data_IF_277281445744
#
_entry.id   IF_277281445744
#
_cell.length_a   1.000
_cell.length_b   1.000
_cell.length_c   1.000
_cell.angle_alpha   90.00
_cell.angle_beta   90.00
_cell.angle_gamma   90.00
#
_symmetry.space_group_name_H-M   'P 1'
#
loop_
_entity.id
_entity.type
_entity.pdbx_description
1 polymer ?
#
# COMPACT_ATOMS: atom_id res chain seq x y z
N UNK A 1 -22.39 -50.33 -3.99
CA UNK A 1 -21.20 -49.59 -4.03
C UNK A 1 -20.74 -49.77 -2.79
N UNK A 2 -19.87 -49.80 -2.51
CA UNK A 2 -19.29 -49.87 -0.68
C UNK A 2 -18.85 -48.72 -0.74
N UNK A 3 -18.73 -47.89 0.47
CA UNK A 3 -17.94 -46.66 1.16
C UNK A 3 -16.65 -46.61 1.19
N UNK A 4 -16.04 -47.59 0.81
CA UNK A 4 -14.40 -48.13 0.81
C UNK A 4 -14.17 -47.94 -0.42
N UNK A 5 -15.09 -48.05 -1.72
CA UNK A 5 -14.36 -48.10 -3.03
C UNK A 5 -14.40 -46.21 -3.58
N UNK A 6 -15.20 -45.22 -2.92
CA UNK A 6 -15.41 -44.13 -3.15
C UNK A 6 -14.25 -43.36 -2.50
N UNK A 7 -14.03 -43.48 -1.34
CA UNK A 7 -12.74 -42.54 -0.23
C UNK A 7 -11.17 -43.51 -0.68
N UNK A 8 -10.91 -44.86 -1.42
CA UNK A 8 -9.65 -44.99 -2.22
C UNK A 8 -9.37 -44.14 -3.57
N UNK A 9 -10.80 -44.02 -4.21
CA UNK A 9 -10.38 -42.91 -5.31
C UNK A 9 -9.68 -41.52 -5.25
N UNK A 10 -11.11 -41.11 -4.45
CA UNK A 10 -10.26 -39.68 -3.70
C UNK A 10 -9.36 -39.34 -3.45
N UNK A 11 -8.30 -40.31 -2.45
CA UNK A 11 -6.95 -40.38 -1.80
C UNK A 11 -6.41 -40.38 -3.00
N UNK A 12 -6.80 -41.42 -4.14
CA UNK A 12 -5.44 -41.51 -5.23
C UNK A 12 -5.83 -40.33 -6.47
N UNK A 13 -6.64 -39.49 -6.82
CA UNK A 13 -7.22 -38.55 -7.27
C UNK A 13 -5.83 -36.92 -6.28
N UNK A 14 -6.16 -37.05 -5.25
CA UNK A 14 -5.48 -36.17 -4.68
C UNK A 14 -3.99 -36.47 -4.58
N UNK A 15 -3.27 -37.59 -4.29
CA UNK A 15 -1.78 -38.07 -4.19
C UNK A 15 -1.52 -37.52 -6.14
N UNK A 16 -2.17 -38.27 -7.26
CA UNK A 16 -1.86 -37.58 -8.58
C UNK A 16 -1.73 -35.83 -9.01
N UNK A 17 -2.75 -35.38 -8.03
CA UNK A 17 -3.16 -33.93 -8.40
C UNK A 17 -1.30 -33.18 -7.75
N UNK A 18 -1.04 -33.53 -6.38
CA UNK A 18 -0.05 -33.07 -5.66
C UNK A 18 1.46 -33.82 -6.39
N UNK A 19 1.41 -34.99 -6.95
CA UNK A 19 2.37 -35.26 -7.87
C UNK A 19 2.82 -34.42 -9.07
N UNK A 20 1.45 -33.88 -9.96
CA UNK A 20 1.50 -33.41 -11.06
C UNK A 20 1.97 -31.66 -10.16
N UNK A 21 1.24 -31.24 -8.97
CA UNK A 21 2.05 -29.99 -9.22
C UNK A 21 3.66 -30.18 -8.58
N UNK A 22 4.28 -31.04 -8.00
CA UNK A 22 5.38 -30.98 -7.51
C UNK A 22 6.04 -30.83 -9.32
N UNK A 23 5.86 -32.18 -10.36
CA UNK A 23 6.82 -31.66 -11.25
C UNK A 23 6.33 -30.77 -11.75
N UNK A 24 5.61 -29.65 -12.00
CA UNK A 24 5.77 -28.43 -12.74
C UNK A 24 6.41 -27.84 -11.91
N UNK A 25 6.44 -27.58 -10.76
CA UNK A 25 6.94 -26.99 -9.66
C UNK A 25 8.57 -27.00 -9.88
N UNK A 26 9.04 -28.15 -9.72
CA UNK A 26 10.47 -28.97 -10.45
C UNK A 26 11.09 -28.35 -11.67
N UNK A 27 10.14 -28.28 -12.58
CA UNK A 27 10.34 -28.08 -14.59
C UNK A 27 10.66 -26.40 -13.97
N UNK A 28 9.45 -25.50 -13.00
CA UNK A 28 10.07 -23.95 -13.21
C UNK A 28 11.44 -23.87 -12.63
N UNK A 29 11.47 -24.16 -11.28
CA UNK A 29 12.99 -24.28 -10.81
C UNK A 29 13.84 -24.60 -11.65
N UNK A 30 13.80 -25.92 -12.80
CA UNK A 30 15.55 -25.58 -13.36
C UNK A 30 15.24 -24.92 -14.70
N UNK A 31 14.03 -24.33 -14.83
CA UNK A 31 14.33 -23.07 -15.38
C UNK A 31 14.76 -21.57 -14.89
N UNK A 32 14.14 -21.37 -14.03
CA UNK A 32 15.02 -20.14 -13.00
C UNK A 32 16.49 -20.31 -13.33
N UNK A 33 17.18 -21.91 -12.84
CA UNK A 33 18.17 -22.45 -12.68
C UNK A 33 19.22 -22.17 -13.97
N UNK A 34 18.41 -22.14 -15.52
CA UNK A 34 19.32 -21.89 -16.07
C UNK A 34 19.18 -20.87 -16.75
N UNK A 35 18.26 -19.70 -16.55
CA UNK A 35 18.24 -18.47 -16.96
C UNK A 35 19.45 -17.71 -16.05
N UNK A 36 19.26 -18.00 -14.69
CA UNK A 36 20.44 -17.20 -13.33
C UNK A 36 21.91 -17.35 -14.01
N UNK A 37 22.22 -19.09 -14.68
CA UNK A 37 23.48 -19.75 -14.82
C UNK A 37 23.32 -18.77 -16.55
N UNK A 38 22.10 -18.15 -17.74
CA UNK A 38 23.00 -17.54 -18.75
C UNK A 38 22.62 -16.34 -18.40
N UNK A 39 22.61 -16.00 -17.11
CA UNK A 39 22.55 -14.31 -16.68
C UNK A 39 24.25 -14.74 -16.24
N UNK A 40 24.41 -15.01 -15.47
CA UNK A 40 26.18 -15.14 -14.90
C UNK A 40 26.69 -15.84 -15.88
N UNK A 41 26.54 -16.51 -16.72
CA UNK A 41 27.32 -16.87 -18.06
C UNK A 41 28.03 -15.05 -18.94
N UNK A 42 26.48 -13.81 -18.77
CA UNK A 42 26.90 -12.98 -19.66
C UNK A 42 27.57 -11.42 -18.72
N UNK A 43 28.07 -12.01 -17.31
CA UNK A 43 28.62 -11.26 -16.53
C UNK A 43 30.22 -10.97 -16.62
N UNK A 44 30.95 -10.11 -17.15
CA UNK A 44 31.76 -10.03 -17.49
C UNK A 44 32.79 -10.44 -15.73
N UNK A 45 33.71 -11.60 -16.24
CA UNK A 45 34.72 -12.09 -14.94
C UNK A 45 35.72 -10.98 -14.36
N UNK A 46 34.70 -10.39 -13.34
CA UNK A 46 35.99 -9.58 -12.37
C UNK A 46 37.18 -10.51 -11.99
N UNK A 47 37.84 -10.44 -12.81
CA UNK A 47 39.22 -11.66 -12.64
C UNK A 47 40.25 -10.83 -13.89
N UNK A 48 40.64 -9.74 -13.91
CA UNK A 48 42.23 -9.23 -14.22
C UNK A 48 41.99 -7.77 -13.99
N UNK A 49 42.23 -6.92 -12.65
CA UNK A 49 42.79 -6.10 -12.72
C UNK A 49 43.75 -5.46 -11.30
N UNK A 50 44.79 -6.65 -11.74
CA UNK A 50 46.24 -6.28 -11.29
C UNK A 50 47.59 -7.24 -12.20
N UNK A 51 48.11 -6.09 -13.23
CA UNK A 51 49.28 -6.37 -13.87
C UNK A 51 49.39 -5.49 -14.72
N UNK A 52 50.78 -4.22 -14.77
CA UNK A 52 51.56 -3.78 -15.27
C UNK A 52 52.10 -4.72 -16.51
N UNK A 53 51.93 -3.74 -18.00
CA UNK A 53 53.54 -3.31 -18.36
C UNK A 53 53.90 -2.35 -19.37
N UNK A 54 54.90 -1.64 -19.11
CA UNK A 54 55.73 -0.78 -19.69
C UNK A 54 55.55 -1.30 -21.35
N UNK A 55 55.37 -0.18 -22.39
CA UNK A 55 56.26 -0.15 -23.60
C UNK A 55 57.13 -1.20 -24.20
N UNK A 56 55.97 -1.46 -25.30
CA UNK A 56 57.70 -1.72 -26.44
C UNK A 56 56.95 -1.28 -28.11
N UNK A 57 57.35 -0.60 -28.75
CA UNK A 57 57.29 -0.14 -30.19
C UNK A 57 56.92 -1.28 -31.38
N UNK A 58 56.33 -1.71 -32.24
CA UNK A 58 56.89 -1.97 -33.71
C UNK A 58 55.50 -2.10 -34.80
N UNK A 59 55.57 -2.16 -35.90
CA UNK A 59 54.84 -2.21 -37.15
C UNK A 59 54.56 -2.98 -37.34
N UNK A 60 53.42 -3.80 -38.03
CA UNK A 60 53.14 -3.78 -39.45
C UNK A 60 51.95 -3.66 -40.01
N UNK A 61 51.80 -3.27 -40.99
CA UNK A 61 50.99 -2.85 -41.95
C UNK A 61 50.05 -3.94 -42.74
N UNK A 62 48.84 -3.82 -42.87
CA UNK A 62 47.69 -4.77 -43.64
C UNK A 62 46.81 -3.73 -43.96
N UNK A 63 46.78 -3.45 -45.28
CA UNK A 63 46.06 -3.04 -46.63
C UNK A 63 44.79 -3.47 -46.28
N UNK A 64 43.26 -2.78 -46.27
CA UNK A 64 42.48 -3.36 -47.16
C UNK A 64 41.42 -2.06 -47.80
N UNK A 65 41.41 -2.08 -48.73
CA UNK A 65 40.45 -1.08 -49.18
C UNK A 65 39.53 -0.71 -48.75
N UNK A 66 38.79 -0.04 -48.64
CA UNK A 66 37.14 0.61 -48.50
C UNK A 66 36.93 1.38 -49.37
N UNK A 67 35.60 1.27 -49.85
CA UNK A 67 35.08 2.52 -51.01
C UNK A 67 34.83 3.66 -50.20
N UNK A 68 34.91 4.53 -51.08
CA UNK A 68 35.01 6.07 -50.45
C UNK A 68 33.15 6.07 -51.00
N UNK A 69 32.52 6.08 -49.68
CA UNK A 69 31.21 7.05 -50.07
C UNK A 69 31.16 8.37 -49.70
N UNK A 70 30.93 9.50 -50.67
CA UNK A 70 30.58 10.49 -50.21
C UNK A 70 29.97 11.20 -48.57
N UNK A 71 30.61 11.80 -47.94
CA UNK A 71 29.86 11.75 -46.89
C UNK A 71 28.32 12.94 -47.26
N UNK A 72 27.25 12.73 -46.59
CA UNK A 72 25.93 13.48 -46.81
C UNK A 72 26.03 14.51 -46.28
N UNK A 73 26.01 15.80 -46.75
CA UNK A 73 25.44 17.08 -46.34
C UNK A 73 25.22 17.24 -45.06
N UNK A 74 26.25 17.96 -43.93
CA UNK A 74 25.75 18.44 -42.44
C UNK A 74 24.07 19.28 -42.56
N UNK A 75 23.29 18.55 -42.03
CA UNK A 75 21.78 19.19 -41.45
C UNK A 75 22.11 20.71 -41.27
N UNK A 76 21.10 21.63 -42.12
CA UNK A 76 21.42 23.23 -41.96
C UNK A 76 21.39 22.82 -39.92
N UNK A 77 22.42 24.08 -39.01
CA UNK A 77 22.82 24.60 -38.22
C UNK A 77 21.18 25.61 -38.11
N UNK A 78 19.73 25.20 -37.11
CA UNK A 78 19.28 25.59 -36.92
C UNK A 78 19.63 27.12 -35.90
N UNK A 79 19.73 28.09 -36.06
CA UNK A 79 20.01 29.53 -35.22
C UNK A 79 18.99 29.41 -34.45
N UNK A 80 18.77 29.00 -33.43
CA UNK A 80 17.95 29.11 -32.34
C UNK A 80 18.42 30.82 -31.23
N UNK A 81 17.51 31.68 -31.43
CA UNK A 81 17.52 32.77 -30.88
C UNK A 81 16.80 32.74 -29.79
N UNK A 82 17.59 31.86 -28.81
CA UNK A 82 17.36 31.45 -27.47
C UNK A 82 18.30 32.55 -26.53
N UNK A 83 18.09 33.96 -26.73
CA UNK A 83 18.37 35.11 -25.48
C UNK A 83 19.14 33.89 -24.52
N UNK A 84 20.12 34.06 -23.97
CA UNK A 84 20.32 33.35 -22.21
C UNK A 84 20.30 34.78 -21.36
N UNK A 85 18.54 34.49 -21.04
CA UNK A 85 18.21 35.01 -19.59
C UNK A 85 19.23 34.41 -19.03
N UNK A 86 20.47 34.77 -18.16
CA UNK A 86 20.50 34.89 -16.87
C UNK A 86 19.70 35.13 -16.06
N UNK A 87 18.96 34.09 -15.93
CA UNK A 87 18.21 33.91 -14.39
C UNK A 87 18.95 33.82 -13.42
N UNK A 88 18.98 35.40 -12.76
CA UNK A 88 19.58 35.67 -11.29
C UNK A 88 19.33 34.96 -10.48
N UNK A 89 20.13 34.11 -9.56
CA UNK A 89 19.74 33.30 -8.17
C UNK A 89 18.53 34.10 -7.26
N UNK A 90 17.57 34.47 -7.60
CA UNK A 90 16.51 35.06 -6.59
C UNK A 90 16.18 33.84 -5.75
N UNK A 91 17.23 34.07 -4.23
CA UNK A 91 16.96 33.78 -3.39
C UNK A 91 15.43 33.12 -2.64
N UNK A 92 15.07 31.74 -2.93
CA UNK A 92 13.32 31.34 -3.27
C UNK A 92 12.97 31.83 -1.66
N UNK A 93 12.59 32.94 -1.82
CA UNK A 93 11.63 33.49 -0.10
C UNK A 93 10.45 32.22 -0.23
N UNK A 94 10.33 31.91 0.92
CA UNK A 94 9.33 30.76 1.34
C UNK A 94 7.77 31.62 1.27
N UNK A 95 7.03 30.84 -0.20
CA UNK A 95 6.02 31.19 -0.23
C UNK A 95 5.57 30.61 0.75
N UNK A 96 4.51 32.20 1.60
CA UNK A 96 3.63 31.65 2.75
C UNK A 96 2.37 30.65 1.51
N UNK A 97 1.86 29.74 2.09
CA UNK A 97 0.53 28.81 1.42
C UNK A 97 -0.68 29.93 1.05
N UNK A 98 -0.95 29.63 -0.08
CA UNK A 98 -2.03 30.88 -0.49
C UNK A 98 -3.43 30.25 0.88
N UNK A 99 -3.76 31.59 0.45
CA UNK A 99 -5.22 31.24 1.69
C UNK A 99 -5.85 30.11 1.34
N UNK A 100 -6.48 30.04 -0.30
CA UNK A 100 -7.04 29.52 -0.57
C UNK A 100 -7.14 27.73 -0.52
N UNK A 101 -5.53 27.46 -0.50
CA UNK A 101 -5.25 26.20 -0.18
C UNK A 101 -5.82 25.55 1.25
N UNK A 102 -5.12 26.41 2.12
CA UNK A 102 -5.71 26.31 4.03
C UNK A 102 -7.23 26.32 3.49
N UNK A 103 -7.96 27.36 2.98
CA UNK A 103 -9.14 27.24 3.18
C UNK A 103 -9.79 25.42 2.65
N UNK A 104 -9.26 24.77 2.01
CA UNK A 104 -9.95 23.84 1.20
C UNK A 104 -9.36 22.29 1.93
N UNK A 105 -7.80 22.81 2.86
CA UNK A 105 -8.31 21.73 3.84
C UNK A 105 -8.13 21.93 5.03
N UNK A 106 -8.97 23.01 5.23
CA UNK A 106 -10.05 22.99 6.58
C UNK A 106 -11.20 22.58 6.37
N UNK A 107 -11.52 22.39 5.26
CA UNK A 107 -13.22 21.85 4.83
C UNK A 107 -12.99 20.44 4.36
N UNK A 108 -11.81 20.02 4.42
CA UNK A 108 -11.07 18.95 4.07
C UNK A 108 -11.25 17.88 5.48
N UNK A 109 -10.87 18.72 6.47
CA UNK A 109 -10.66 17.89 7.72
C UNK A 109 -11.81 18.28 8.54
N UNK A 110 -12.19 19.02 8.49
CA UNK A 110 -13.96 18.75 8.82
C UNK A 110 -14.81 18.02 8.14
N UNK A 111 -14.69 18.04 7.38
CA UNK A 111 -15.30 16.55 6.04
C UNK A 111 -15.31 15.43 6.63
N UNK A 112 -13.95 15.45 7.62
CA UNK A 112 -13.87 13.61 8.39
C UNK A 112 -14.36 13.69 9.26
N UNK A 113 -15.55 14.10 9.68
CA UNK A 113 -15.95 14.64 11.10
C UNK A 113 -15.16 14.62 12.35
N UNK A 114 -15.88 14.29 13.77
CA UNK A 114 -15.19 14.33 14.94
C UNK A 114 -13.97 13.43 15.10
N UNK A 115 -12.81 13.22 15.65
CA UNK A 115 -12.22 12.27 16.34
C UNK A 115 -12.82 11.08 17.43
N UNK A 116 -12.61 10.25 17.69
CA UNK A 116 -12.92 9.49 18.73
C UNK A 116 -11.93 9.49 19.89
N UNK A 117 -13.24 9.51 21.07
CA UNK A 117 -12.58 10.06 22.36
C UNK A 117 -11.71 8.75 22.63
N UNK A 118 -11.75 7.37 22.38
CA UNK A 118 -11.43 6.56 22.77
C UNK A 118 -11.56 5.12 21.24
N UNK A 119 -10.09 4.79 20.73
CA UNK A 119 -10.30 4.01 19.96
C UNK A 119 -9.83 2.30 20.48
N UNK A 120 -10.53 1.42 20.38
CA UNK A 120 -10.25 0.33 21.12
C UNK A 120 -8.71 -0.41 21.02
N UNK A 121 -8.24 -1.10 21.77
CA UNK A 121 -6.92 -1.89 21.12
C UNK A 121 -7.10 -3.27 19.76
N UNK A 122 -6.12 -2.74 19.19
CA UNK A 122 -6.07 -3.27 18.19
C UNK A 122 -6.85 -2.90 16.73
N UNK A 123 -7.51 -2.00 17.24
CA UNK A 123 -8.22 -0.95 16.14
C UNK A 123 -7.29 0.25 15.62
N UNK A 124 -7.38 0.38 14.02
CA UNK A 124 -7.24 1.46 13.14
C UNK A 124 -7.95 2.27 13.39
N UNK A 125 -7.76 3.43 14.22
CA UNK A 125 -8.83 4.49 14.06
C UNK A 125 -9.18 5.03 12.89
N UNK A 126 -10.72 5.82 12.98
CA UNK A 126 -11.33 6.27 12.09
C UNK A 126 -10.36 7.22 11.55
N UNK A 127 -10.35 8.09 10.09
CA UNK A 127 -9.70 9.18 9.99
C UNK A 127 -9.38 10.56 10.65
N UNK A 128 -10.33 10.95 11.08
CA UNK A 128 -10.10 12.54 11.79
C UNK A 128 -9.35 11.84 13.09
N UNK A 129 -9.63 11.02 13.56
CA UNK A 129 -9.04 10.17 15.22
C UNK A 129 -7.52 9.77 14.33
N UNK A 130 -7.43 9.10 13.53
CA UNK A 130 -5.84 9.45 13.10
C UNK A 130 -5.06 10.48 13.07
N UNK A 131 -5.63 11.24 12.28
CA UNK A 131 -5.03 12.62 11.83
C UNK A 131 -5.10 13.60 13.49
N UNK A 132 -5.86 13.23 14.13
CA UNK A 132 -5.93 14.15 15.55
C UNK A 132 -4.53 13.80 16.54
N UNK A 133 -4.69 12.26 16.63
CA UNK A 133 -3.38 11.80 17.52
C UNK A 133 -2.08 12.39 16.44
N UNK A 134 -1.98 12.22 15.25
CA UNK A 134 -0.85 12.40 14.61
C UNK A 134 -0.47 14.24 14.79
N UNK A 135 -1.19 14.87 14.67
CA UNK A 135 -1.18 16.29 14.85
C UNK A 135 -0.94 16.66 16.59
N UNK A 136 -1.38 15.78 17.34
CA UNK A 136 -0.81 16.00 18.57
C UNK A 136 0.28 15.69 19.06
N UNK A 137 0.76 14.45 18.29
CA UNK A 137 1.99 13.59 18.13
C UNK A 137 3.59 14.87 17.82
N UNK A 138 2.94 15.25 16.38
CA UNK A 138 4.18 16.44 15.65
C UNK A 138 4.02 17.38 16.55
N UNK A 139 2.75 17.94 17.26
CA UNK A 139 2.94 19.31 18.50
C UNK A 139 4.15 18.78 19.50
N UNK A 140 3.95 17.71 20.36
CA UNK A 140 4.38 17.33 21.16
C UNK A 140 6.63 17.77 21.52
N UNK A 141 6.39 18.04 22.48
CA UNK A 141 7.91 17.99 23.23
C UNK A 141 9.20 17.38 22.36
N UNK A 142 8.48 16.02 22.61
CA UNK A 142 9.28 14.58 22.41
C UNK A 142 9.30 14.51 20.97
N UNK A 143 9.07 15.18 20.02
CA UNK A 143 8.59 15.21 18.74
C UNK A 143 9.66 15.58 18.20
N UNK A 144 10.81 14.38 17.91
CA UNK A 144 12.42 14.53 17.34
C UNK A 144 12.25 14.98 16.09
N UNK A 145 12.98 16.37 16.16
CA UNK A 145 13.33 17.34 15.14
C UNK A 145 14.68 16.80 13.69
N UNK A 146 15.38 15.99 14.00
CA UNK A 146 16.39 15.25 13.70
C UNK A 146 16.44 14.02 13.47
N UNK A 147 16.85 13.10 12.40
CA UNK A 147 17.53 11.86 13.07
C UNK A 147 18.40 11.34 13.91
N UNK A 148 18.26 10.06 14.52
CA UNK A 148 19.53 10.02 15.15
C UNK A 148 20.69 9.71 14.60
N UNK A 149 21.39 9.81 15.39
CA UNK A 149 22.91 9.87 14.73
C UNK A 149 23.02 8.43 13.68
N UNK A 150 22.86 7.83 14.02
CA UNK A 150 23.14 6.30 13.21
C UNK A 150 22.29 6.30 11.92
N UNK A 151 21.32 7.40 12.07
CA UNK A 151 20.49 7.67 10.51
C UNK A 151 20.38 8.68 10.07
N UNK A 152 21.85 9.60 10.52
CA UNK A 152 22.17 11.26 9.78
C UNK A 152 22.08 10.94 8.55
N UNK A 153 23.23 9.66 8.15
CA UNK A 153 23.69 10.13 6.03
C UNK A 153 22.71 9.42 6.08
N UNK A 154 22.23 8.03 6.06
CA UNK A 154 20.60 7.61 5.40
C UNK A 154 19.40 8.96 5.18
N UNK A 155 18.97 9.53 6.37
CA UNK A 155 18.05 10.56 6.55
C UNK A 155 18.98 12.11 6.24
N UNK A 156 19.98 11.70 5.44
CA UNK A 156 20.73 13.82 5.14
C UNK A 156 19.39 14.52 4.62
N UNK A 157 18.33 14.22 4.26
CA UNK A 157 17.79 15.44 3.36
C UNK A 157 17.88 15.18 2.01
N UNK A 158 18.73 14.66 1.02
CA UNK A 158 19.58 14.59 0.13
C UNK A 158 19.32 16.43 -0.79
N UNK A 159 20.44 17.15 0.11
CA UNK A 159 20.36 18.11 -0.02
C UNK A 159 19.47 19.52 0.18
N UNK A 160 18.33 19.12 0.43
CA UNK A 160 17.38 20.28 1.57
C UNK A 160 18.23 20.62 2.45
N UNK A 161 17.88 21.74 2.77
CA UNK A 161 18.29 22.76 4.06
C UNK A 161 16.98 23.76 4.41
N UNK A 162 17.50 24.09 6.23
CA UNK A 162 16.62 24.68 6.78
C UNK A 162 15.59 24.21 7.23
N UNK A 163 14.31 24.63 6.82
CA UNK A 163 12.50 24.83 6.71
C UNK A 163 12.19 23.64 5.94
N UNK A 164 12.74 23.45 4.33
CA UNK A 164 12.72 22.19 4.13
C UNK A 164 13.19 20.86 4.79
N UNK A 165 14.26 21.08 5.34
CA UNK A 165 14.80 19.55 5.98
C UNK A 165 13.75 19.39 6.57
N UNK A 166 13.71 20.41 7.59
CA UNK A 166 12.92 19.90 8.76
C UNK A 166 11.17 19.48 8.76
N UNK A 167 10.76 19.88 7.93
CA UNK A 167 10.07 19.48 7.36
C UNK A 167 9.47 18.27 6.74
N UNK A 168 10.90 17.66 6.00
CA UNK A 168 11.13 16.38 5.81
C UNK A 168 10.86 14.91 6.36
N UNK A 169 11.78 15.85 7.80
CA UNK A 169 12.12 15.20 8.76
C UNK A 169 10.59 14.87 9.56
N UNK A 170 10.08 15.87 9.96
CA UNK A 170 8.33 16.01 10.21
C UNK A 170 7.82 14.96 9.46
N UNK A 171 7.98 14.69 8.30
CA UNK A 171 6.89 14.12 7.09
C UNK A 171 7.81 12.26 7.41
N UNK A 172 8.76 12.41 7.56
CA UNK A 172 9.26 10.85 7.76
C UNK A 172 8.93 10.59 8.81
N UNK A 173 8.91 11.40 10.71
CA UNK A 173 8.20 10.58 11.38
C UNK A 173 7.11 10.62 11.32
N UNK A 174 6.03 10.74 10.99
CA UNK A 174 4.94 11.30 10.79
C UNK A 174 4.54 9.57 10.15
N UNK A 175 5.28 9.37 8.91
CA UNK A 175 5.32 7.83 7.82
C UNK A 175 5.04 7.16 8.81
N UNK A 176 6.05 7.14 9.97
CA UNK A 176 6.74 5.84 11.00
C UNK A 176 5.65 5.82 11.71
N UNK A 177 5.34 7.21 12.57
CA UNK A 177 3.89 6.88 13.59
C UNK A 177 2.76 6.43 12.73
N UNK A 178 2.17 6.62 11.60
CA UNK A 178 1.19 6.11 11.13
C UNK A 178 1.09 4.89 10.91
N UNK A 179 2.31 4.13 10.48
CA UNK A 179 2.41 2.48 10.07
C UNK A 179 2.60 1.77 11.33
N UNK A 180 3.41 2.50 12.43
CA UNK A 180 3.80 1.80 13.33
C UNK A 180 2.84 1.86 14.66
N UNK A 181 2.31 2.74 14.94
CA UNK A 181 0.99 2.89 15.80
C UNK A 181 -0.24 2.61 15.59
N UNK A 182 -0.57 2.75 14.11
CA UNK A 182 -1.88 2.70 13.43
C UNK A 182 -2.49 1.63 12.98
N UNK A 183 -1.24 1.01 12.31
CA UNK A 183 -1.12 -0.11 11.12
C UNK A 183 -1.64 0.12 9.73
N UNK A 184 -1.72 1.36 9.62
CA UNK A 184 -1.95 1.62 8.10
C UNK A 184 -1.23 1.63 7.10
N UNK A 185 -1.50 1.01 6.15
CA UNK A 185 -0.19 0.10 5.29
C UNK A 185 -0.75 1.06 3.99
N UNK A 186 -1.79 1.80 3.61
CA UNK A 186 -2.07 2.61 2.26
C UNK A 186 -1.44 3.86 1.78
N UNK A 187 -0.34 3.75 0.88
CA UNK A 187 -0.21 4.97 0.68
C UNK A 187 -1.00 5.90 0.39
N UNK A 188 -1.73 6.16 -0.32
CA UNK A 188 -3.02 6.74 -0.40
C UNK A 188 -3.47 7.60 0.65
N UNK A 189 -3.61 6.64 1.77
CA UNK A 189 -4.07 7.24 3.10
C UNK A 189 -3.02 7.70 4.48
N UNK A 190 -2.00 7.38 3.98
CA UNK A 190 -0.54 8.25 4.68
C UNK A 190 -0.13 9.61 3.83
N UNK A 191 -0.40 9.47 2.91
CA UNK A 191 0.24 10.82 2.55
C UNK A 191 -1.27 11.85 2.06
N UNK A 192 -2.34 11.48 2.60
CA UNK A 192 -3.39 12.10 2.71
C UNK A 192 -3.20 12.33 4.49
N UNK A 193 -3.26 11.97 5.55
CA UNK A 193 -2.82 12.19 6.28
C UNK A 193 -1.81 12.73 6.80
N UNK A 194 -0.65 12.56 5.83
CA UNK A 194 0.58 13.95 6.31
C UNK A 194 0.26 15.22 5.11
N UNK A 195 -0.25 15.09 4.05
CA UNK A 195 -0.78 16.53 3.50
C UNK A 195 -1.59 17.37 4.49
N UNK A 196 -2.82 16.41 5.28
CA UNK A 196 -3.56 17.42 6.02
C UNK A 196 -3.16 18.00 7.33
N UNK A 197 -2.31 17.22 7.92
CA UNK A 197 -1.52 17.40 8.78
C UNK A 197 -0.60 18.53 8.95
N UNK A 198 -0.13 18.95 7.82
CA UNK A 198 0.68 19.50 6.94
C UNK A 198 -0.08 20.61 6.25
N UNK A 199 -1.10 21.29 6.31
CA UNK A 199 -1.52 22.11 5.35
C UNK A 199 -1.60 21.92 4.02
N UNK A 200 -1.10 20.68 3.37
CA UNK A 200 -0.82 20.48 1.85
C UNK A 200 -1.77 19.78 1.23
N UNK A 201 -1.86 19.98 0.27
CA UNK A 201 -2.44 19.09 -1.01
C UNK A 201 -2.13 17.74 -0.82
N UNK A 202 -2.72 16.90 -1.19
CA UNK A 202 -2.78 15.32 -0.60
C UNK A 202 -2.12 14.21 -1.63
N UNK A 203 -1.85 15.03 -2.21
CA UNK A 203 -0.57 14.94 -3.72
C UNK A 203 0.57 15.74 -3.57
N UNK A 204 0.78 16.51 -3.21
CA UNK A 204 2.18 17.05 -3.53
C UNK A 204 3.46 16.30 -3.01
N UNK A 205 4.31 17.38 -4.02
CA UNK A 205 5.25 16.34 -4.83
C UNK A 205 6.48 16.49 -3.76
N UNK A 206 6.17 16.98 -2.20
CA UNK A 206 7.11 16.49 -1.34
C UNK A 206 6.60 15.64 -0.28
N UNK A 207 5.46 14.85 -0.34
CA UNK A 207 5.26 13.92 -0.04
C UNK A 207 6.00 12.65 -0.54
N UNK A 208 5.55 12.58 -2.14
CA UNK A 208 6.18 11.68 -2.51
C UNK A 208 7.64 11.46 -2.48
N UNK A 209 8.24 12.63 -2.40
CA UNK A 209 9.74 13.01 -2.25
C UNK A 209 10.25 12.10 -0.87
N UNK A 210 9.47 12.75 0.16
CA UNK A 210 9.73 12.03 1.67
C UNK A 210 9.59 10.81 2.01
N UNK A 211 8.36 10.10 1.06
CA UNK A 211 8.58 8.50 1.23
C UNK A 211 9.47 7.77 0.42
N UNK A 212 9.66 8.35 -0.76
CA UNK A 212 10.97 7.92 -1.63
C UNK A 212 12.19 8.23 -1.19
N UNK A 213 12.83 8.83 0.16
CA UNK A 213 13.82 8.63 0.84
C UNK A 213 13.66 7.83 1.73
N UNK A 214 12.69 7.06 2.73
CA UNK A 214 12.78 6.24 3.53
C UNK A 214 12.30 4.84 2.83
N UNK A 215 11.96 4.86 1.53
CA UNK A 215 12.33 3.96 0.55
C UNK A 215 13.43 3.52 0.49
N UNK A 216 14.47 4.04 -0.26
CA UNK A 216 16.00 4.21 -0.36
C UNK A 216 16.45 4.18 0.62
N UNK A 217 16.01 4.79 1.93
CA UNK A 217 17.12 4.28 3.38
C UNK A 217 17.00 3.01 3.93
N UNK A 218 15.90 2.11 3.02
CA UNK A 218 15.66 1.03 3.81
C UNK A 218 14.69 1.08 5.24
N UNK A 219 13.89 2.03 5.49
CA UNK A 219 13.21 2.40 6.42
C UNK A 219 11.36 1.74 6.39
N UNK A 220 10.89 1.79 5.01
CA UNK A 220 9.90 1.48 4.16
C UNK A 220 10.19 0.36 3.15
N UNK A 221 9.34 -0.59 2.86
CA UNK A 221 9.00 -1.56 1.63
C UNK A 221 8.10 -1.22 1.57
N UNK A 222 7.93 -0.78 -0.29
CA UNK A 222 7.00 -0.57 -0.67
C UNK A 222 6.50 -1.76 -1.93
N UNK A 223 5.08 -2.59 -1.68
CA UNK A 223 4.71 -3.10 -2.28
C UNK A 223 3.30 -2.44 -3.52
N UNK A 224 3.34 -2.78 -4.74
CA UNK A 224 2.65 -2.56 -5.21
C UNK A 224 1.29 -3.68 -5.41
N UNK A 225 0.08 -3.46 -4.99
CA UNK A 225 -0.89 -4.83 -5.00
C UNK A 225 -2.18 -4.09 -6.36
N UNK A 226 -2.60 -4.84 -7.23
CA UNK A 226 -3.82 -4.78 -8.11
C UNK A 226 -4.74 -5.98 -8.21
N UNK A 227 -6.19 -5.56 -8.17
CA UNK A 227 -7.07 -6.82 -8.43
C UNK A 227 -7.12 -7.11 -9.64
N UNK A 228 -6.79 -8.54 -10.30
CA UNK A 228 -6.64 -9.47 -10.96
C UNK A 228 -8.21 -9.13 -12.06
N UNK A 229 -9.50 -9.08 -11.47
CA UNK A 229 -10.39 -8.78 -12.35
C UNK A 229 -11.75 -7.36 -11.48
N UNK A 230 -12.20 -7.19 -12.25
CA UNK A 230 -12.83 -6.20 -11.96
C UNK A 230 -13.71 -6.08 -10.61
N UNK A 231 -13.55 -4.28 -10.10
CA UNK A 231 -12.80 -3.28 -10.53
C UNK A 231 -11.58 -2.96 -10.65
N UNK A 232 -10.91 -2.51 -11.93
CA UNK A 232 -9.76 -2.53 -12.00
C UNK A 232 -9.11 -1.14 -10.78
N UNK A 233 -8.74 -1.72 -9.47
CA UNK A 233 -7.84 -0.69 -8.59
C UNK A 233 -6.84 -1.33 -7.72
N UNK A 234 -6.06 -0.73 -7.64
CA UNK A 234 -4.83 -1.06 -7.05
C UNK A 234 -4.01 0.07 -5.75
N UNK A 235 -3.66 -0.63 -4.79
CA UNK A 235 -2.77 0.26 -3.81
C UNK A 235 -1.39 -0.04 -4.06
N UNK A 236 -0.45 1.00 -3.44
CA UNK A 236 0.57 1.71 -2.74
C UNK A 236 0.66 1.36 -1.80
N UNK A 237 1.81 0.07 -1.26
CA UNK A 237 1.22 -0.47 0.18
C UNK A 237 2.76 0.13 0.51
N UNK A 238 2.67 0.40 1.82
CA UNK A 238 3.97 0.90 2.77
C UNK A 238 3.91 -0.44 3.91
N UNK A 239 4.69 -0.68 3.98
CA UNK A 239 5.08 -1.65 5.82
C UNK A 239 6.85 -0.68 6.35
N UNK A 240 6.49 -0.84 7.72
CA UNK A 240 8.23 -1.02 8.25
C UNK A 240 8.81 -2.04 8.10
N UNK A 241 10.04 -1.55 7.03
CA UNK A 241 11.56 -3.22 7.45
C UNK A 241 11.43 -3.00 8.76
N UNK A 242 12.71 -3.63 9.47
CA UNK A 242 13.41 -4.16 10.52
C UNK A 242 13.87 -2.70 11.02
N UNK A 243 14.58 -2.41 10.46
CA UNK A 243 15.23 -0.96 10.33
C UNK A 243 14.36 0.09 10.86
N UNK A 244 13.41 -0.02 9.60
CA UNK A 244 11.92 0.73 9.87
C UNK A 244 11.59 0.63 11.46
N UNK A 245 10.71 -0.73 12.02
CA UNK A 245 11.03 -0.93 13.29
C UNK A 245 11.64 -0.43 14.33
N UNK A 246 13.37 -0.94 14.23
CA UNK A 246 13.94 -0.47 15.22
C UNK A 246 13.92 1.02 15.21
N UNK A 247 13.87 2.00 14.14
CA UNK A 247 14.29 3.44 14.37
C UNK A 247 12.86 3.74 15.03
N UNK A 248 11.31 3.06 14.85
CA UNK A 248 9.76 3.95 15.73
C UNK A 248 10.41 3.57 16.95
N UNK A 249 10.82 2.07 17.23
CA UNK A 249 10.93 2.12 18.36
C UNK A 249 11.93 3.43 19.63
N UNK A 250 13.01 3.31 18.60
CA UNK A 250 13.94 4.47 19.36
C UNK A 250 13.53 5.67 19.06
N UNK A 251 12.77 6.32 18.48
CA UNK A 251 12.10 7.50 18.26
C UNK A 251 10.89 7.80 19.65
N UNK A 252 10.20 6.53 19.64
CA UNK A 252 9.19 6.44 19.92
C UNK A 252 8.93 5.73 21.34
N UNK A 253 9.76 5.26 21.24
CA UNK A 253 10.15 4.13 22.66
C UNK A 253 8.50 3.46 23.10
N UNK A 254 8.43 2.76 21.86
CA UNK A 254 7.41 1.72 21.74
C UNK A 254 7.41 0.97 20.62
N UNK A 255 6.92 -0.67 20.51
CA UNK A 255 6.89 -1.31 19.44
C UNK A 255 5.76 -1.18 18.43
N UNK A 256 6.02 -1.21 17.49
CA UNK A 256 5.40 -1.00 16.25
C UNK A 256 4.52 -2.31 16.64
N UNK A 257 2.96 -1.97 16.49
CA UNK A 257 1.82 -2.96 16.05
C UNK A 257 1.99 -3.35 14.60
N UNK A 258 1.41 -4.68 14.54
CA UNK A 258 1.79 -5.66 13.42
C UNK A 258 0.89 -4.78 12.34
N UNK A 259 1.15 -4.62 10.92
CA UNK A 259 0.04 -3.75 9.94
C UNK A 259 -0.46 -4.59 9.20
N UNK A 260 -1.46 -3.70 8.53
CA UNK A 260 -2.76 -4.57 8.02
C UNK A 260 -2.55 -5.79 6.94
N UNK A 261 -1.59 -5.23 6.45
CA UNK A 261 -1.05 -6.79 5.21
C UNK A 261 0.10 -7.48 5.75
N UNK A 262 0.89 -7.60 7.14
CA UNK A 262 1.08 -8.65 8.04
C UNK A 262 -0.28 -9.10 8.68
N UNK A 263 -1.50 -8.72 9.31
CA UNK A 263 -2.38 -9.42 9.80
C UNK A 263 -2.85 -10.49 8.37
N UNK A 264 -3.27 -9.76 7.79
CA UNK A 264 -3.91 -10.70 6.20
C UNK A 264 -3.41 -12.05 5.81
N UNK A 265 -1.55 -11.51 5.98
CA UNK A 265 -0.66 -12.59 5.77
C UNK A 265 -0.96 -13.82 6.10
N UNK A 266 -0.66 -13.46 7.74
CA UNK A 266 -0.72 -14.55 8.65
C UNK A 266 -2.28 -14.78 9.06
N UNK A 267 -3.41 -14.28 9.07
CA UNK A 267 -4.43 -14.74 9.59
C UNK A 267 -5.28 -15.41 8.46
N UNK A 268 -5.17 -14.96 7.17
CA UNK A 268 -6.06 -15.48 6.18
C UNK A 268 -5.13 -15.51 4.86
N UNK A 269 -4.20 -15.98 4.89
CA UNK A 269 -3.05 -16.73 3.85
C UNK A 269 -3.32 -15.58 2.75
N UNK A 270 -2.57 -14.58 3.04
CA UNK A 270 -3.44 -13.27 2.27
C UNK A 270 -2.39 -12.95 1.16
N UNK A 271 -0.87 -13.92 0.67
CA UNK A 271 -0.20 -14.21 -0.13
C UNK A 271 -0.73 -14.98 -1.15
N UNK A 272 -1.50 -16.22 -0.86
CA UNK A 272 -2.28 -17.14 -1.45
C UNK A 272 -3.41 -16.35 -2.18
N UNK A 273 -4.53 -15.25 -1.43
CA UNK A 273 -5.21 -14.57 -1.92
C UNK A 273 -5.00 -13.31 -2.16
N UNK A 274 -4.00 -12.97 -3.11
CA UNK A 274 -3.73 -11.47 -2.70
C UNK A 274 -4.77 -10.26 -3.53
N UNK A 275 -6.09 -10.54 -3.96
CA UNK A 275 -7.30 -10.19 -4.61
C UNK A 275 -7.80 -9.74 -3.57
N UNK A 276 -8.15 -10.84 -2.73
CA UNK A 276 -8.97 -11.01 -1.37
C UNK A 276 -8.16 -9.96 -0.60
N UNK A 277 -7.15 -10.17 -0.28
CA UNK A 277 -6.08 -9.21 0.65
C UNK A 277 -6.27 -7.89 0.36
N UNK A 278 -6.13 -7.15 -0.98
CA UNK A 278 -6.46 -6.07 -1.19
C UNK A 278 -8.31 -5.28 -0.75
N UNK A 279 -8.78 -6.61 -1.47
CA UNK A 279 -10.41 -6.17 -1.73
C UNK A 279 -10.48 -5.49 0.06
N UNK A 280 -9.90 -6.49 0.77
CA UNK A 280 -10.36 -6.36 2.48
C UNK A 280 -9.67 -5.01 3.09
N UNK A 281 -8.31 -4.71 2.28
CA UNK A 281 -7.44 -3.04 2.51
C UNK A 281 -8.16 -2.04 1.84
N UNK A 282 -8.91 -2.10 0.69
CA UNK A 282 -9.75 -0.95 0.32
C UNK A 282 -10.80 -1.04 1.06
N UNK A 283 -11.13 -2.10 1.07
CA UNK A 283 -13.03 -1.69 1.95
C UNK A 283 -12.42 -1.03 3.17
N UNK A 284 -11.27 -1.32 4.05
CA UNK A 284 -11.21 -0.88 5.58
C UNK A 284 -9.96 0.49 5.35
N UNK A 285 -10.07 0.72 3.93
CA UNK A 285 -9.16 2.17 3.90
C UNK A 285 -10.57 3.60 3.69
N UNK A 286 -11.63 2.71 2.94
CA UNK A 286 -12.97 3.92 2.37
C UNK A 286 -13.74 4.03 3.47
N UNK A 287 -13.55 2.73 4.60
CA UNK A 287 -14.16 3.05 5.72
C UNK A 287 -14.01 3.54 7.04
N UNK A 288 -12.68 3.63 6.98
CA UNK A 288 -11.81 5.06 7.73
C UNK A 288 -12.38 6.51 7.21
N UNK A 289 -12.32 6.27 5.80
CA UNK A 289 -12.22 7.82 4.74
C UNK A 289 -13.83 7.82 5.32
N UNK A 290 -14.44 7.32 5.74
CA UNK A 290 -16.45 7.52 6.19
C UNK A 290 -16.10 7.64 7.56
N UNK A 291 -15.33 7.75 8.43
CA UNK A 291 -15.19 8.16 9.88
C UNK A 291 -15.60 6.54 10.89
N UNK A 292 -15.34 5.02 10.38
CA UNK A 292 -15.12 4.18 10.93
C UNK A 292 -13.83 3.50 11.31
N UNK A 293 -13.50 3.56 12.44
CA UNK A 293 -12.62 2.42 12.90
C UNK A 293 -12.87 0.93 12.40
N UNK A 294 -11.76 0.63 12.11
CA UNK A 294 -11.54 -0.68 11.69
C UNK A 294 -10.35 -2.20 12.45
N UNK A 295 -10.84 -2.90 12.52
CA UNK A 295 -9.64 -3.75 12.78
C UNK A 295 -10.42 -4.89 12.07
N UNK A 296 -9.02 -5.56 10.81
CA UNK A 296 -8.70 -6.77 10.38
C UNK A 296 -8.73 -8.45 11.29
N UNK A 297 -9.14 -9.08 10.60
CA UNK A 297 -9.43 -10.44 11.13
C UNK A 297 -9.88 -10.10 12.64
N UNK A 298 -10.50 -9.66 12.84
CA UNK A 298 -10.54 -9.70 14.53
C UNK A 298 -10.75 -11.41 15.08
N UNK A 299 -10.62 -11.30 16.11
CA UNK A 299 -10.71 -12.39 17.08
C UNK A 299 -12.19 -12.71 17.94
N UNK A 300 -13.12 -13.70 17.45
CA UNK A 300 -14.48 -14.11 17.47
C UNK A 300 -14.64 -14.78 18.50
N UNK A 301 -15.54 -15.26 19.33
CA UNK A 301 -15.92 -16.86 19.69
C UNK A 301 -16.75 -17.68 18.74
N UNK A 302 -16.50 -18.77 18.53
CA UNK A 302 -16.86 -19.54 17.82
C UNK A 302 -16.08 -19.80 16.70
N UNK A 303 -16.61 -20.14 15.24
CA UNK A 303 -16.38 -20.70 14.07
C UNK A 303 -16.32 -19.30 13.50
N UNK A 304 -17.07 -18.41 13.61
CA UNK A 304 -17.06 -17.57 12.27
C UNK A 304 -15.57 -16.77 12.22
N UNK A 305 -15.08 -16.25 11.35
CA UNK A 305 -13.96 -15.34 10.78
C UNK A 305 -14.20 -14.21 10.22
N UNK A 306 -15.05 -13.41 10.25
CA UNK A 306 -14.93 -12.37 9.50
C UNK A 306 -13.87 -11.32 9.07
N UNK A 307 -13.63 -10.85 8.01
CA UNK A 307 -12.49 -10.86 7.43
C UNK A 307 -11.82 -9.31 8.07
N UNK A 308 -13.27 -8.58 8.70
CA UNK A 308 -12.57 -7.03 9.67
C UNK A 308 -14.20 -6.99 10.04
N UNK A 309 -13.88 -5.72 11.62
CA UNK A 309 -14.63 -5.27 12.15
C UNK A 309 -14.15 -3.65 12.31
N UNK A 310 -15.74 -3.13 11.88
CA UNK A 310 -16.01 -1.72 11.64
C UNK A 310 -16.79 -1.14 13.13
N UNK A 311 -16.04 0.24 13.55
CA UNK A 311 -16.55 0.87 14.54
C UNK A 311 -16.91 1.96 14.46
N UNK A 312 -18.14 2.70 14.93
CA UNK A 312 -18.64 4.39 14.56
C UNK A 312 -19.08 4.34 16.47
N UNK A 313 -18.90 5.44 17.26
CA UNK A 313 -19.27 5.31 18.05
C UNK A 313 -20.03 4.16 19.38
N UNK A 314 -21.13 3.88 18.98
CA UNK A 314 -21.64 2.42 19.12
C UNK A 314 -22.20 1.81 18.23
N UNK A 315 -21.76 1.61 17.36
CA UNK A 315 -21.99 1.11 16.02
C UNK A 315 -20.83 0.07 15.75
N UNK A 316 -21.07 -1.04 16.14
CA UNK A 316 -20.20 -2.02 16.00
C UNK A 316 -20.65 -3.14 15.00
N UNK A 317 -19.62 -3.75 13.45
CA UNK A 317 -20.34 -4.15 12.35
C UNK A 317 -19.14 -5.34 11.93
N UNK A 318 -19.55 -6.49 12.19
CA UNK A 318 -18.75 -7.35 11.36
C UNK A 318 -18.86 -7.40 10.36
N UNK A 319 -17.75 -7.59 9.42
CA UNK A 319 -18.17 -7.52 7.87
C UNK A 319 -17.47 -8.50 6.97
N UNK A 320 -17.88 -8.77 5.90
CA UNK A 320 -17.08 -9.80 5.34
C UNK A 320 -17.31 -9.26 3.73
N UNK A 321 -16.11 -9.17 3.13
CA UNK A 321 -15.60 -8.77 1.17
C UNK A 321 -15.27 -9.69 0.23
N UNK A 322 -16.76 -10.24 -0.10
CA UNK A 322 -16.79 -11.06 -0.66
C UNK A 322 -16.80 -11.02 -2.45
N UNK A 323 -15.92 -12.00 -3.35
CA UNK A 323 -15.61 -11.78 -4.26
C UNK A 323 -16.57 -12.88 -5.43
N UNK A 324 -17.55 -13.21 -5.08
CA UNK A 324 -18.22 -13.91 -5.70
C UNK A 324 -18.34 -15.41 -6.15
N UNK A 325 -17.48 -16.15 -5.33
CA UNK A 325 -17.38 -17.80 -5.70
C UNK A 325 -18.90 -18.30 -4.76
N UNK A 326 -18.95 -19.65 -4.79
CA UNK A 326 -20.02 -20.44 -4.74
C UNK A 326 -19.72 -20.07 -2.99
N UNK A 327 -20.06 -19.06 -2.24
CA UNK A 327 -20.02 -19.15 -0.84
C UNK A 327 -20.59 -20.33 -0.22
N UNK A 328 -20.18 -20.53 1.26
CA UNK A 328 -21.52 -21.16 2.15
C UNK A 328 -21.83 -20.45 2.84
N UNK A 329 -23.29 -20.96 2.43
CA UNK A 329 -24.34 -20.05 3.57
C UNK A 329 -23.75 -19.82 5.09
N UNK A 330 -23.33 -21.28 5.40
CA UNK A 330 -22.48 -20.94 6.91
C UNK A 330 -22.27 -19.70 7.24
N UNK A 331 -21.12 -19.21 6.21
CA UNK A 331 -20.49 -17.85 6.80
C UNK A 331 -21.40 -16.60 7.31
N UNK A 332 -22.35 -16.19 6.44
CA UNK A 332 -23.23 -15.28 6.48
C UNK A 332 -24.01 -15.05 7.22
N UNK A 333 -24.68 -16.66 7.56
CA UNK A 333 -25.64 -17.23 8.97
C UNK A 333 -24.95 -16.57 10.36
N UNK A 334 -23.42 -16.98 10.13
CA UNK A 334 -22.11 -16.88 11.31
C UNK A 334 -22.24 -15.27 11.75
N UNK A 335 -21.73 -14.45 10.35
CA UNK A 335 -21.46 -12.89 10.63
C UNK A 335 -23.12 -11.81 10.93
N UNK A 336 -24.43 -12.97 10.37
CA UNK A 336 -25.56 -12.24 11.08
C UNK A 336 -25.60 -12.75 12.44
N UNK A 337 -25.37 -13.18 12.94
CA UNK A 337 -24.99 -14.05 14.22
C UNK A 337 -24.56 -13.40 15.51
N UNK A 338 -23.60 -12.58 14.48
CA UNK A 338 -22.09 -11.95 15.47
C UNK A 338 -23.42 -10.22 15.31
N UNK A 339 -23.98 -10.35 14.61
CA UNK A 339 -24.58 -8.61 14.40
C UNK A 339 -25.77 -8.73 14.78
N UNK A 340 -26.64 -9.31 15.69
CA UNK A 340 -27.65 -9.22 16.39
C UNK A 340 -28.55 -9.66 15.45
N UNK A 341 -28.54 -11.08 13.91
CA UNK A 341 -29.18 -11.01 13.05
C UNK A 341 -29.10 -10.24 11.50
N UNK A 342 -27.98 -9.09 11.63
CA UNK A 342 -27.92 -8.13 10.30
C UNK A 342 -26.84 -8.63 9.43
N UNK A 343 -26.62 -8.97 8.30
CA UNK A 343 -25.29 -9.70 7.44
C UNK A 343 -24.91 -8.13 7.30
N UNK A 344 -23.95 -8.23 6.89
CA UNK A 344 -22.48 -6.75 6.09
C UNK A 344 -21.79 -7.23 5.39
N UNK A 345 -22.32 -6.67 3.92
CA UNK A 345 -21.53 -7.59 2.66
C UNK A 345 -20.43 -6.56 2.22
N UNK A 346 -19.00 -6.50 1.63
CA UNK A 346 -19.36 -5.89 0.38
C UNK A 346 -18.46 -6.79 -0.33
N UNK A 347 -19.53 -6.65 -1.87
CA UNK A 347 -19.23 -7.46 -2.97
C UNK A 347 -18.27 -6.50 -3.99
N UNK A 348 -17.16 -7.40 -4.90
CA UNK A 348 -16.38 -6.71 -5.76
C UNK A 348 -17.41 -5.94 -6.56
N UNK A 349 -18.73 -5.89 -7.18
CA UNK A 349 -19.80 -5.16 -7.90
C UNK A 349 -20.86 -5.18 -7.97
N UNK A 350 -21.38 -3.86 -8.14
CA UNK A 350 -23.55 -4.48 -7.81
C UNK A 350 -23.78 -5.49 -8.50
N UNK A 351 -23.52 -6.35 -9.57
CA UNK A 351 -23.89 -7.37 -9.17
C UNK A 351 -23.35 -8.66 -8.59
N UNK A 352 -22.27 -8.53 -8.19
CA UNK A 352 -22.22 -9.56 -6.79
C UNK A 352 -22.98 -9.09 -5.92
N UNK A 353 -23.24 -7.71 -5.78
CA UNK A 353 -24.20 -7.40 -4.27
C UNK A 353 -25.21 -7.89 -4.47
N UNK A 354 -26.00 -7.42 -5.67
CA UNK A 354 -27.16 -8.08 -5.67
C UNK A 354 -27.46 -9.23 -5.42
N UNK A 355 -26.42 -9.83 -6.40
CA UNK A 355 -27.28 -11.64 -5.76
C UNK A 355 -26.61 -12.29 -4.43
N UNK A 356 -25.27 -11.47 -3.42
CA UNK A 356 -25.65 -11.90 -2.58
C UNK A 356 -26.63 -11.20 -1.62
N UNK A 357 -27.05 -10.23 -1.58
CA UNK A 357 -28.20 -9.90 -0.78
C UNK A 357 -29.48 -10.83 -1.13
N UNK A 358 -29.51 -11.03 -2.48
CA UNK A 358 -30.73 -11.99 -2.97
C UNK A 358 -30.65 -13.15 -2.23
N UNK A 359 -29.50 -14.18 -2.12
CA UNK A 359 -28.61 -15.44 -1.04
C UNK A 359 -29.11 -15.30 0.07
N UNK A 360 -28.78 -13.97 0.98
CA UNK A 360 -29.19 -13.87 2.09
C UNK A 360 -30.62 -13.93 2.44
N UNK A 361 -31.59 -13.28 1.36
CA UNK A 361 -32.68 -13.53 1.95
C UNK A 361 -33.27 -14.82 1.49
N UNK A 362 -33.16 -15.52 0.48
CA UNK A 362 -33.41 -16.85 0.42
C UNK A 362 -32.63 -17.76 1.92
N UNK A 363 -31.71 -17.47 2.39
CA UNK A 363 -31.55 -17.62 3.58
C UNK A 363 -32.03 -17.54 4.67
N UNK A 364 -33.37 -16.67 4.39
CA UNK A 364 -34.26 -15.97 5.60
C UNK A 364 -33.24 -15.05 6.76
N UNK A 365 -32.29 -14.33 6.19
CA UNK A 365 -31.48 -13.05 6.97
C UNK A 365 -32.43 -12.03 6.34
N UNK A 366 -33.20 -11.40 7.44
CA UNK A 366 -34.32 -10.74 7.65
C UNK A 366 -33.88 -9.07 7.61
N UNK A 367 -32.57 -8.92 8.24
CA UNK A 367 -31.57 -7.83 7.68
C UNK A 367 -30.49 -7.63 7.27
N UNK A 368 -29.81 -6.64 6.29
CA UNK A 368 -28.44 -6.45 5.83
C UNK A 368 -28.01 -5.00 5.34
N UNK A 369 -26.75 -5.16 5.65
CA UNK A 369 -26.47 -3.90 5.05
C UNK A 369 -25.17 -4.77 3.78
N UNK A 370 -25.37 -3.74 2.60
CA UNK A 370 -24.66 -4.00 1.85
C UNK A 370 -23.86 -2.85 0.75
N UNK A 371 -22.25 -3.43 0.50
CA UNK A 371 -22.28 -2.25 -0.56
C UNK A 371 -21.29 -2.94 -1.60
N UNK A 372 -20.29 -2.05 -2.16
CA UNK A 372 -19.27 -2.89 -3.59
C UNK A 372 -18.45 -1.83 -3.76
N UNK A 373 -17.22 -3.05 -4.24
CA UNK A 373 -15.79 -2.12 -3.98
C UNK A 373 -15.75 -1.09 -5.54
N UNK A 374 -16.47 -1.86 -6.27
CA UNK A 374 -16.54 -0.74 -8.13
C UNK A 374 -17.00 0.66 -6.91
N UNK A 375 -18.22 0.70 -6.96
CA UNK A 375 -18.67 1.63 -6.26
C UNK A 375 -18.04 2.47 -5.17
N UNK A 376 -17.58 2.18 -4.35
CA UNK A 376 -16.69 3.03 -3.32
C UNK A 376 -15.14 3.61 -4.07
N UNK A 377 -14.35 2.72 -4.89
CA UNK A 377 -13.37 2.89 -5.49
C UNK A 377 -14.34 4.43 -6.63
N UNK A 378 -14.91 3.96 -7.27
CA UNK A 378 -15.24 5.67 -8.21
C UNK A 378 -15.26 6.83 -7.73
N UNK A 379 -15.99 6.55 -6.36
CA UNK A 379 -15.95 7.97 -5.65
C UNK A 379 -14.62 8.34 -5.56
N UNK A 380 -14.42 9.66 -5.47
CA UNK A 380 -12.88 10.43 -5.44
C UNK A 380 -12.42 10.45 -4.44
N UNK A 381 -11.61 9.90 -3.87
CA UNK A 381 -11.39 9.57 -2.26
C UNK A 381 -11.24 11.04 -1.51
N UNK A 382 -10.68 11.97 -2.46
CA UNK A 382 -10.68 13.57 -1.33
C UNK A 382 -11.92 14.09 -1.35
N UNK A 383 -13.23 13.22 -2.08
CA UNK A 383 -14.41 14.19 -1.52
C UNK A 383 -15.31 13.42 -0.76
N UNK A 384 -14.66 12.37 0.24
CA UNK A 384 -15.17 11.19 0.89
C UNK A 384 -14.99 12.20 2.20
N UNK A 385 -16.16 11.92 3.50
CA UNK A 385 -15.99 12.79 4.39
C UNK A 385 -17.19 11.57 5.74
N UNK A 386 -17.57 11.49 6.15
CA UNK A 386 -17.57 10.93 8.05
C UNK A 386 -19.19 10.73 7.05
N UNK A 387 -19.82 11.75 7.18
CA UNK A 387 -21.16 11.51 6.22
C UNK A 387 -21.77 10.65 4.63
N UNK A 388 -20.60 10.73 3.89
CA UNK A 388 -20.79 9.87 2.76
C UNK A 388 -20.57 8.33 3.38
N UNK A 389 -22.22 8.16 2.71
CA UNK A 389 -22.39 6.40 2.94
C UNK A 389 -21.69 5.44 2.59
N UNK A 390 -21.16 4.17 3.40
CA UNK A 390 -20.35 3.27 3.27
C UNK A 390 -21.29 2.23 2.58
N UNK A 391 -22.58 2.21 3.20
CA UNK A 391 -23.74 0.82 2.75
C UNK A 391 -24.53 1.46 1.30
N UNK A 392 -24.69 0.75 -0.02
CA UNK A 392 -25.75 1.41 -0.48
C UNK A 392 -27.25 0.51 -0.73
N UNK A 393 -26.89 -0.45 0.20
CA UNK A 393 -28.49 -1.44 0.06
C UNK A 393 -28.41 -1.28 1.96
N UNK A 394 -29.51 -1.50 2.19
CA UNK A 394 -30.13 -1.72 3.50
C UNK A 394 -31.28 -2.47 3.21
N UNK A 395 -31.79 -3.73 4.13
CA UNK A 395 -32.91 -4.35 3.97
C UNK A 395 -33.27 -5.08 5.35
#
# INVERSE_FOLDING_TARGET
MSYASAQGRALQDTLQAERTMRDRSEKTVRGLVKLLEGVIARLPSTKEATQNPKKVEKESAVKKEKEELEPLPLPPKLQTTSKKQVRGKKKPKPKKRSPEIMVKVNARIEALGDPAKNTPEGFSGSMATVLADLQKMQKSDVFVKKPPAAWQQRLSGKGRTGRDLSLAYERYWSTLWLIGRWSIVSKLEIETLIGLSNGLSTRAGSLVRASKDMVEANLLLEKSMRLSKAPSSALKIYTLSEEGKTLFKLLFKKRAVQDELAIMNEKHEGERFPDHTLAVLIFALHARRRGWATQLMPSVEGKAAPDLVILRGDECLYVEVERGQKEKSAKWTGIASLNEGTVALCAMTEKYRQRLVGDCKLLKIKAGLATDLKSLVTVRYDDIGAETALWLKKW
#
